data_IF_273006483721
#
_entry.id   IF_273006483721
#
_cell.length_a   1.000
_cell.length_b   1.000
_cell.length_c   1.000
_cell.angle_alpha   90.00
_cell.angle_beta   90.00
_cell.angle_gamma   90.00
#
_symmetry.space_group_name_H-M   'P 1'
#
loop_
_entity.id
_entity.type
_entity.pdbx_description
1 polymer ?
#
# COMPACT_ATOMS: atom_id res chain seq x y z
N UNK A 1 16.89 -41.97 26.83
CA UNK A 1 16.21 -42.74 28.51
C UNK A 1 14.79 -41.64 28.13
N UNK A 2 13.68 -42.83 28.18
CA UNK A 2 12.38 -43.00 28.56
C UNK A 2 11.20 -42.11 27.83
N UNK A 3 10.24 -42.42 26.85
CA UNK A 3 9.44 -43.18 26.50
C UNK A 3 7.93 -42.42 26.94
N UNK A 4 7.43 -42.43 25.97
CA UNK A 4 5.61 -42.58 25.98
C UNK A 4 4.82 -42.89 27.20
N UNK A 5 3.92 -41.78 27.44
CA UNK A 5 2.33 -42.53 26.56
C UNK A 5 1.40 -41.93 26.69
N UNK A 6 0.05 -41.85 25.64
CA UNK A 6 -0.79 -41.12 26.19
C UNK A 6 -2.20 -41.42 27.06
N UNK A 7 -3.18 -41.04 27.27
CA UNK A 7 -4.84 -41.61 27.12
C UNK A 7 -5.62 -40.40 27.93
N UNK A 8 -6.68 -40.40 27.69
CA UNK A 8 -7.55 -39.76 27.88
C UNK A 8 -8.52 -40.64 28.82
N UNK A 9 -9.34 -40.11 30.04
CA UNK A 9 -10.57 -40.18 29.78
C UNK A 9 -11.95 -39.53 30.41
N UNK A 10 -12.95 -39.39 29.45
CA UNK A 10 -14.60 -39.11 29.83
C UNK A 10 -15.14 -38.81 31.40
N UNK A 11 -15.96 -38.09 31.40
CA UNK A 11 -17.23 -37.92 32.39
C UNK A 11 -17.99 -39.10 32.40
N UNK A 12 -19.17 -39.08 33.25
CA UNK A 12 -20.13 -38.13 33.50
C UNK A 12 -21.20 -38.37 35.11
N UNK A 13 -21.88 -37.58 35.14
CA UNK A 13 -23.33 -37.62 35.59
C UNK A 13 -23.51 -38.14 36.95
N UNK A 14 -24.20 -37.18 37.40
CA UNK A 14 -25.46 -37.72 37.74
C UNK A 14 -26.37 -36.51 39.05
N UNK A 15 -27.80 -35.97 39.01
CA UNK A 15 -28.57 -35.45 39.78
C UNK A 15 -28.20 -35.99 40.85
N UNK A 16 -28.57 -35.00 42.49
CA UNK A 16 -29.79 -34.96 43.11
C UNK A 16 -30.93 -34.19 43.40
N UNK A 17 -31.86 -33.95 43.34
CA UNK A 17 -33.31 -33.15 43.71
C UNK A 17 -33.41 -33.03 44.89
N UNK A 18 -33.88 -32.26 45.89
CA UNK A 18 -34.69 -31.98 47.21
C UNK A 18 -35.79 -31.42 46.89
N UNK A 19 -37.11 -31.72 46.61
CA UNK A 19 -38.55 -30.64 46.75
C UNK A 19 -38.52 -30.35 48.07
N UNK A 20 -38.99 -29.30 48.20
CA UNK A 20 -40.43 -28.69 49.55
C UNK A 20 -41.23 -28.20 48.65
N UNK A 21 -42.38 -27.75 49.44
CA UNK A 21 -43.58 -27.45 48.60
C UNK A 21 -43.66 -26.14 48.77
N UNK A 22 -44.57 -25.46 47.66
CA UNK A 22 -45.12 -24.20 47.49
C UNK A 22 -46.36 -24.28 48.32
N UNK A 23 -46.51 -22.40 49.28
CA UNK A 23 -47.38 -22.16 49.73
C UNK A 23 -47.60 -20.78 49.01
N UNK A 24 -48.95 -20.09 47.98
CA UNK A 24 -49.08 -18.94 47.42
C UNK A 24 -49.71 -17.78 48.24
N UNK A 25 -49.54 -17.07 47.45
CA UNK A 25 -49.87 -16.15 48.18
C UNK A 25 -50.61 -14.84 47.21
N UNK A 26 -51.89 -14.11 46.25
CA UNK A 26 -51.43 -13.53 45.56
C UNK A 26 -51.55 -11.82 45.66
N UNK A 27 -50.53 -11.39 44.60
CA UNK A 27 -50.05 -9.86 44.73
C UNK A 27 -50.79 -9.51 43.54
N UNK A 28 -51.67 -8.42 44.34
CA UNK A 28 -52.51 -7.85 43.13
C UNK A 28 -51.68 -7.13 41.83
N UNK A 29 -52.46 -7.33 40.49
CA UNK A 29 -51.07 -6.84 39.52
C UNK A 29 -51.64 -5.35 39.14
N UNK A 30 -50.62 -4.51 39.55
CA UNK A 30 -50.80 -2.98 38.67
C UNK A 30 -50.17 -3.47 37.36
N UNK A 31 -51.48 -2.87 36.46
CA UNK A 31 -50.35 -3.09 35.16
C UNK A 31 -50.33 -1.59 34.96
N UNK A 32 -48.61 -1.32 34.47
CA UNK A 32 -48.12 -0.23 34.34
C UNK A 32 -48.19 -0.59 32.55
N UNK A 33 -48.30 0.42 32.12
CA UNK A 33 -48.58 0.31 30.57
C UNK A 33 -47.20 0.73 30.47
N UNK A 34 -45.96 -0.29 30.04
CA UNK A 34 -45.08 0.38 29.81
C UNK A 34 -44.64 0.67 27.94
N UNK A 35 -45.13 1.51 27.62
CA UNK A 35 -44.22 2.11 26.23
C UNK A 35 -43.31 2.38 26.06
N UNK A 36 -42.58 1.25 25.94
CA UNK A 36 -41.07 1.52 25.52
C UNK A 36 -40.55 2.15 24.47
N UNK A 37 -40.09 3.05 24.34
CA UNK A 37 -40.08 3.72 23.03
C UNK A 37 -39.14 2.75 22.36
N UNK A 38 -39.08 1.70 20.86
CA UNK A 38 -37.89 1.57 20.30
C UNK A 38 -36.61 2.63 20.01
N UNK A 39 -35.88 2.60 20.71
CA UNK A 39 -34.75 3.54 20.84
C UNK A 39 -34.30 2.61 19.27
N UNK A 40 -34.58 2.32 18.46
CA UNK A 40 -33.30 1.71 16.91
C UNK A 40 -31.94 2.47 17.11
N UNK A 41 -31.09 1.80 17.95
CA UNK A 41 -29.86 2.29 17.42
C UNK A 41 -29.27 1.58 16.43
N UNK A 42 -29.30 3.17 15.74
CA UNK A 42 -28.47 3.35 14.52
C UNK A 42 -27.34 2.75 14.38
N UNK A 43 -26.90 1.42 14.64
CA UNK A 43 -25.61 1.28 13.82
C UNK A 43 -25.14 2.15 13.09
N UNK A 44 -24.16 3.33 13.24
CA UNK A 44 -23.24 3.65 12.01
C UNK A 44 -22.63 2.49 11.61
N UNK A 45 -22.78 2.45 10.12
CA UNK A 45 -22.01 1.59 9.07
C UNK A 45 -19.93 1.51 10.30
N UNK A 46 -19.74 0.49 10.36
CA UNK A 46 -18.49 0.26 10.97
C UNK A 46 -17.15 1.11 9.21
N UNK A 47 -16.69 1.81 9.29
CA UNK A 47 -16.07 2.37 8.26
C UNK A 47 -15.07 1.06 7.71
N UNK A 48 -15.82 0.61 6.68
CA UNK A 48 -15.46 -0.11 6.14
C UNK A 48 -13.70 -0.45 5.58
N UNK A 49 -12.93 -1.21 5.72
CA UNK A 49 -11.61 -1.19 5.32
C UNK A 49 -11.06 -0.21 4.40
N UNK A 50 -10.23 0.44 4.62
CA UNK A 50 -9.82 1.01 3.16
C UNK A 50 -9.22 0.18 2.15
N UNK A 51 -9.87 0.91 0.85
CA UNK A 51 -9.69 -0.28 -0.51
C UNK A 51 -8.27 0.31 -0.43
N UNK A 52 -7.23 -0.70 -1.25
CA UNK A 52 -5.93 -0.08 -1.77
C UNK A 52 -5.61 1.02 -2.47
N UNK A 53 -6.90 1.09 -3.51
CA UNK A 53 -6.69 2.29 -4.09
C UNK A 53 -6.80 3.34 -3.19
N UNK A 54 -8.06 3.43 -2.20
CA UNK A 54 -7.42 4.51 -1.13
C UNK A 54 -6.35 5.00 -0.66
N UNK A 55 -5.62 3.85 0.33
CA UNK A 55 -4.49 3.77 0.47
C UNK A 55 -3.37 4.25 -0.63
N UNK A 56 -3.50 4.46 -1.54
CA UNK A 56 -2.31 4.68 -2.51
C UNK A 56 -2.99 5.96 -2.88
N UNK A 57 -4.03 6.41 -2.94
CA UNK A 57 -4.25 7.96 -3.35
C UNK A 57 -3.71 8.43 -2.10
N UNK A 58 -4.47 7.94 -0.77
CA UNK A 58 -3.73 9.19 0.43
C UNK A 58 -2.11 8.93 0.50
N UNK A 59 -1.60 7.79 0.12
CA UNK A 59 0.14 7.81 0.68
C UNK A 59 0.78 9.00 -0.87
N UNK A 60 -0.19 8.81 -2.00
CA UNK A 60 0.16 9.58 -3.05
C UNK A 60 0.29 11.53 -2.63
N UNK A 61 -1.32 11.83 -1.97
CA UNK A 61 -1.28 13.01 -1.62
C UNK A 61 -0.50 13.29 -0.59
N UNK A 62 -0.06 12.66 0.77
CA UNK A 62 0.95 12.70 1.34
C UNK A 62 2.38 12.67 0.80
N UNK A 63 2.59 12.04 -0.34
CA UNK A 63 3.77 12.38 -1.08
C UNK A 63 4.03 13.78 -1.79
N UNK A 64 3.05 14.05 -2.52
CA UNK A 64 2.57 15.85 -3.09
C UNK A 64 2.87 16.71 -2.38
N UNK A 65 2.72 16.33 -0.55
CA UNK A 65 3.01 17.86 -0.14
C UNK A 65 4.46 18.35 -0.30
N UNK A 66 5.59 17.19 -0.37
CA UNK A 66 7.68 17.79 -0.38
C UNK A 66 7.11 18.00 -1.79
N UNK A 67 6.43 18.44 -2.53
CA UNK A 67 6.50 18.98 -4.07
C UNK A 67 6.40 20.42 -3.63
N UNK A 68 7.67 21.69 -3.77
CA UNK A 68 7.40 22.63 -3.89
C UNK A 68 7.36 23.27 -5.05
N UNK A 69 6.86 24.59 -5.39
CA UNK A 69 6.92 25.50 -6.70
C UNK A 69 8.68 25.68 -7.03
N UNK A 70 8.59 25.35 -8.48
CA UNK A 70 9.66 25.38 -9.22
C UNK A 70 10.78 24.60 -9.15
N UNK A 71 10.23 22.98 -8.49
CA UNK A 71 11.25 22.36 -8.79
C UNK A 71 10.96 21.57 -9.91
N UNK A 72 11.77 20.66 -10.45
CA UNK A 72 11.99 19.41 -11.34
C UNK A 72 11.69 18.13 -10.97
N UNK A 73 10.97 17.60 -10.99
CA UNK A 73 10.19 16.60 -10.16
C UNK A 73 10.48 14.80 -11.20
N UNK A 74 11.09 14.04 -10.73
CA UNK A 74 10.99 12.71 -11.15
C UNK A 74 9.87 11.73 -11.09
N UNK A 75 9.41 11.94 -12.20
CA UNK A 75 7.54 11.15 -12.00
C UNK A 75 7.73 9.70 -12.26
N UNK A 76 7.88 8.91 -11.34
CA UNK A 76 7.53 7.42 -11.19
C UNK A 76 6.66 6.77 -11.79
N UNK A 77 6.94 5.45 -12.02
CA UNK A 77 6.39 4.02 -12.79
C UNK A 77 5.57 3.52 -12.02
N UNK A 78 4.53 3.00 -11.09
CA UNK A 78 3.68 2.13 -11.00
C UNK A 78 2.23 3.01 -10.40
N UNK A 79 1.13 1.91 -10.36
CA UNK A 79 0.00 2.11 -10.10
C UNK A 79 0.38 3.49 -9.15
N UNK A 80 0.41 3.91 -7.36
CA UNK A 80 0.43 4.66 -6.85
C UNK A 80 1.17 5.99 -7.82
N UNK A 81 1.80 6.05 -8.67
CA UNK A 81 2.70 7.53 -9.58
C UNK A 81 1.41 7.89 -10.14
N UNK A 82 0.48 6.71 -10.92
CA UNK A 82 -0.84 7.64 -10.98
C UNK A 82 -1.54 8.41 -10.52
N UNK A 83 -1.75 8.31 -9.54
CA UNK A 83 -2.46 8.88 -8.56
C UNK A 83 -1.74 10.57 -8.21
N UNK A 84 -0.47 10.46 -8.03
CA UNK A 84 0.51 11.33 -7.70
C UNK A 84 0.09 12.64 -8.91
N UNK A 85 0.58 11.89 -10.47
CA UNK A 85 0.77 12.56 -11.46
C UNK A 85 -0.60 13.09 -11.67
N UNK A 86 -1.67 12.85 -11.60
CA UNK A 86 -3.12 13.06 -11.47
C UNK A 86 -3.47 14.44 -10.25
N UNK A 87 -2.77 14.41 -9.36
CA UNK A 87 -2.77 14.92 -8.11
C UNK A 87 -2.34 16.37 -8.81
N UNK A 88 -0.82 16.42 -9.52
CA UNK A 88 0.17 17.46 -9.10
C UNK A 88 -0.47 17.75 -10.80
N UNK A 89 -1.03 17.20 -11.61
CA UNK A 89 -2.47 18.38 -12.46
C UNK A 89 -3.25 18.74 -11.78
N UNK A 90 -4.00 18.43 -10.98
CA UNK A 90 -4.58 19.05 -10.36
C UNK A 90 -4.29 20.58 -9.96
N UNK A 91 -2.90 20.13 -8.87
CA UNK A 91 -2.89 21.29 -8.25
C UNK A 91 -1.86 22.44 -9.59
N UNK A 92 -2.02 22.07 -10.92
CA UNK A 92 -1.09 22.98 -11.49
C UNK A 92 -2.53 23.69 -12.27
N UNK A 93 -3.55 23.00 -12.44
CA UNK A 93 -4.61 23.80 -13.21
C UNK A 93 -5.28 24.73 -12.60
N UNK A 94 -5.19 24.00 -11.32
CA UNK A 94 -5.97 25.03 -10.16
C UNK A 94 -4.86 26.35 -9.86
N UNK A 95 -3.73 26.61 -9.71
CA UNK A 95 -2.99 27.57 -9.75
C UNK A 95 -2.39 27.68 -8.87
N UNK A 96 -2.29 26.46 -7.73
CA UNK A 96 -2.36 25.82 -6.11
C UNK A 96 -0.70 25.84 -6.32
N UNK A 97 -0.32 25.13 -7.35
CA UNK A 97 1.50 24.40 -7.92
C UNK A 97 1.82 25.19 -8.96
N UNK A 98 2.88 25.50 -9.04
CA UNK A 98 3.43 26.46 -9.95
C UNK A 98 4.99 26.56 -10.73
N UNK A 99 5.14 26.64 -11.60
CA UNK A 99 6.50 26.36 -12.29
C UNK A 99 7.17 24.71 -12.05
N UNK A 100 6.24 23.78 -12.19
CA UNK A 100 7.32 22.53 -12.12
C UNK A 100 7.37 22.20 -13.41
N UNK A 101 8.43 21.53 -13.37
CA UNK A 101 8.31 20.44 -14.90
C UNK A 101 8.55 19.13 -14.65
N UNK A 102 8.31 18.21 -14.85
CA UNK A 102 8.64 16.54 -15.13
C UNK A 102 9.57 15.67 -15.36
N UNK A 103 10.02 15.31 -15.00
CA UNK A 103 10.92 14.02 -16.06
C UNK A 103 10.64 12.73 -15.53
N UNK A 104 9.71 11.86 -16.76
CA UNK A 104 8.75 10.81 -16.40
C UNK A 104 9.83 9.50 -16.64
N UNK A 105 9.81 8.39 -15.69
CA UNK A 105 10.52 7.38 -15.78
C UNK A 105 9.81 6.24 -16.93
N UNK A 106 8.71 6.46 -17.45
CA UNK A 106 8.23 5.65 -18.53
C UNK A 106 7.43 6.41 -19.75
N UNK A 107 7.26 5.41 -20.67
CA UNK A 107 6.39 6.39 -21.35
C UNK A 107 4.45 6.05 -21.24
N UNK A 108 4.15 4.99 -20.13
CA UNK A 108 3.05 5.35 -19.78
C UNK A 108 3.20 6.47 -18.66
N UNK A 109 3.59 7.06 -17.80
CA UNK A 109 3.80 7.92 -16.97
C UNK A 109 3.85 9.48 -17.79
N UNK A 110 4.50 9.61 -18.76
CA UNK A 110 4.88 10.23 -20.14
C UNK A 110 3.58 10.71 -20.48
N UNK A 111 2.80 9.81 -21.36
CA UNK A 111 1.43 10.02 -21.75
C UNK A 111 0.43 10.55 -20.61
N UNK A 112 0.59 10.00 -19.70
CA UNK A 112 -0.52 10.57 -18.48
C UNK A 112 0.05 12.19 -17.89
N UNK A 113 1.21 12.72 -17.90
CA UNK A 113 1.03 13.45 -17.18
C UNK A 113 1.39 14.52 -18.64
N UNK A 114 1.55 14.53 -19.82
CA UNK A 114 0.90 15.11 -20.76
C UNK A 114 -0.42 15.28 -20.62
N UNK A 115 -1.60 13.63 -20.69
CA UNK A 115 -2.68 14.25 -20.87
C UNK A 115 -3.25 15.31 -19.57
N UNK A 116 -2.25 16.26 -18.77
CA UNK A 116 -2.73 16.77 -17.91
C UNK A 116 -2.04 18.19 -17.63
N UNK A 117 -1.66 18.40 -18.87
CA UNK A 117 -0.65 19.49 -18.64
C UNK A 117 0.47 19.84 -17.81
N UNK A 118 0.98 18.87 -17.68
CA UNK A 118 2.16 18.77 -17.03
C UNK A 118 3.21 18.93 -17.65
N UNK A 119 4.21 20.20 -17.41
CA UNK A 119 5.31 20.29 -18.41
C UNK A 119 6.59 19.16 -18.07
N UNK A 120 6.83 19.08 -19.71
CA UNK A 120 7.71 17.59 -19.05
C UNK A 120 9.20 17.79 -19.67
N UNK A 121 10.04 17.25 -19.33
CA UNK A 121 11.72 17.47 -19.67
C UNK A 121 12.12 16.15 -19.78
N UNK A 122 13.24 15.78 -19.85
CA UNK A 122 14.59 14.74 -20.09
C UNK A 122 15.82 14.78 -19.19
N UNK A 123 16.07 14.18 -18.85
CA UNK A 123 17.79 14.07 -17.73
C UNK A 123 18.51 14.80 -18.62
N UNK A 124 18.46 14.80 -19.91
CA UNK A 124 19.72 15.45 -20.77
C UNK A 124 19.32 17.14 -20.78
N UNK A 125 17.71 17.67 -20.86
CA UNK A 125 17.86 18.86 -20.27
C UNK A 125 17.95 19.38 -18.60
N UNK A 126 17.31 17.92 -18.10
CA UNK A 126 17.33 19.04 -16.27
C UNK A 126 18.59 17.59 -15.69
N UNK A 127 19.85 17.63 -16.07
CA UNK A 127 20.57 16.74 -15.39
C UNK A 127 20.34 16.49 -13.80
N UNK A 128 19.65 17.57 -13.13
CA UNK A 128 19.79 17.58 -11.75
C UNK A 128 18.19 17.45 -11.40
N UNK A 129 17.32 16.91 -10.59
CA UNK A 129 16.35 16.34 -10.11
C UNK A 129 16.11 16.96 -8.71
N UNK A 130 15.49 18.10 -8.37
CA UNK A 130 15.14 18.15 -6.79
C UNK A 130 14.00 17.23 -6.01
N UNK A 131 13.63 16.63 -6.51
CA UNK A 131 12.91 15.37 -5.90
C UNK A 131 12.37 14.45 -6.72
N UNK A 132 12.45 12.77 -6.47
CA UNK A 132 11.97 12.15 -7.65
C UNK A 132 10.48 11.17 -6.30
N UNK A 133 9.52 11.14 -6.79
CA UNK A 133 8.53 10.62 -6.32
C UNK A 133 8.40 9.19 -7.17
N UNK A 134 8.51 7.91 -6.33
CA UNK A 134 7.71 6.63 -6.84
C UNK A 134 7.62 5.33 -5.87
N UNK A 135 7.18 4.64 -7.12
CA UNK A 135 6.70 2.99 -5.88
C UNK A 135 7.61 2.10 -5.83
N UNK A 136 7.61 1.13 -4.85
CA UNK A 136 8.65 0.01 -4.96
C UNK A 136 7.95 -1.00 -4.83
N UNK A 137 8.33 -2.32 -5.39
CA UNK A 137 8.24 -3.88 -5.38
C UNK A 137 8.28 -4.56 -3.96
N UNK A 138 9.01 -3.63 -3.31
CA UNK A 138 9.50 -4.42 -2.17
C UNK A 138 10.48 -3.25 -1.00
N UNK A 139 10.29 -3.27 -0.28
CA UNK A 139 11.18 -2.41 0.78
C UNK A 139 11.86 -2.64 1.86
N UNK A 140 12.81 -3.14 2.34
CA UNK A 140 13.10 -3.56 4.03
C UNK A 140 13.56 -2.91 4.59
N UNK A 141 14.06 -2.69 5.87
CA UNK A 141 13.79 -2.09 6.51
C UNK A 141 15.27 -0.97 7.08
N UNK A 142 15.68 -1.03 5.94
CA UNK A 142 16.79 -0.32 5.41
C UNK A 142 16.23 0.67 4.74
N UNK A 143 15.31 0.50 4.24
CA UNK A 143 14.62 1.70 2.88
C UNK A 143 15.96 1.01 1.69
N UNK A 144 16.32 -0.49 1.38
CA UNK A 144 16.58 -0.77 0.33
C UNK A 144 15.48 -1.36 -0.33
N UNK A 145 15.52 -1.28 -1.41
CA UNK A 145 14.06 -1.76 -2.40
C UNK A 145 14.84 -2.49 -3.40
N UNK A 146 13.70 -3.51 -3.90
CA UNK A 146 13.23 -3.82 -5.26
C UNK A 146 12.55 -2.74 -5.87
N UNK A 147 12.67 -2.83 -7.17
CA UNK A 147 11.62 -1.97 -7.93
C UNK A 147 12.26 -2.78 -9.75
N UNK A 148 11.02 -2.37 -10.41
CA UNK A 148 11.17 -2.65 -12.03
C UNK A 148 10.36 -3.76 -12.64
N UNK A 149 9.66 -4.15 -11.55
CA UNK A 149 8.24 -5.15 -11.90
C UNK A 149 7.37 -4.75 -13.56
N UNK A 150 7.32 -3.20 -12.99
CA UNK A 150 6.61 -2.54 -14.39
C UNK A 150 7.64 -2.32 -15.32
N UNK A 151 8.58 -3.38 -15.72
CA UNK A 151 9.37 -2.99 -16.87
C UNK A 151 10.07 -1.46 -17.25
N UNK A 152 10.01 -0.82 -16.07
CA UNK A 152 10.99 0.49 -16.39
C UNK A 152 12.16 1.27 -15.31
N UNK A 153 12.47 -0.25 -15.05
CA UNK A 153 13.59 -0.27 -13.86
C UNK A 153 14.94 0.84 -14.29
N UNK A 154 15.53 0.66 -15.29
CA UNK A 154 16.77 1.65 -16.13
C UNK A 154 16.31 2.95 -15.80
N UNK A 155 15.53 3.58 -16.57
CA UNK A 155 14.70 5.22 -16.17
C UNK A 155 14.34 5.96 -14.81
N UNK A 156 14.01 4.69 -13.95
CA UNK A 156 13.56 4.69 -12.90
C UNK A 156 14.56 4.91 -12.12
N UNK A 157 16.14 4.12 -12.45
CA UNK A 157 17.23 4.22 -11.51
C UNK A 157 18.07 5.71 -11.78
N UNK A 158 18.20 5.77 -13.29
CA UNK A 158 18.39 7.41 -13.69
C UNK A 158 17.93 8.40 -13.29
N UNK A 159 16.69 8.56 -13.29
CA UNK A 159 16.37 9.58 -12.96
C UNK A 159 16.01 10.04 -10.79
N UNK A 160 16.50 8.50 -10.61
CA UNK A 160 16.52 8.74 -9.05
C UNK A 160 18.05 8.94 -8.45
N UNK A 161 18.95 8.99 -9.59
CA UNK A 161 20.43 8.80 -9.05
C UNK A 161 20.95 10.09 -9.32
N UNK A 162 19.94 11.34 -10.11
CA UNK A 162 19.97 12.28 -10.69
C UNK A 162 19.11 12.84 -9.42
N UNK A 163 18.55 12.19 -8.48
CA UNK A 163 17.43 12.89 -7.85
C UNK A 163 18.48 13.64 -6.04
N UNK A 164 17.69 14.92 -5.65
CA UNK A 164 18.58 15.19 -4.48
C UNK A 164 17.73 14.73 -2.65
N UNK A 165 16.44 14.37 -3.96
CA UNK A 165 15.29 13.26 -2.92
C UNK A 165 14.66 12.50 -3.36
N UNK A 166 14.82 11.20 -2.89
CA UNK A 166 14.03 10.06 -3.21
C UNK A 166 13.08 9.69 -2.37
N UNK A 167 11.68 10.20 -2.43
CA UNK A 167 10.76 9.88 -1.83
C UNK A 167 9.84 8.57 -2.33
N UNK A 168 10.01 7.28 -1.74
CA UNK A 168 9.06 5.94 -2.22
C UNK A 168 7.74 5.65 -1.29
N UNK A 169 6.68 5.17 -2.05
CA UNK A 169 5.77 5.58 -1.89
C UNK A 169 4.84 3.68 -2.32
N UNK A 170 4.64 3.51 -0.61
CA UNK A 170 4.18 2.37 -0.80
C UNK A 170 3.45 1.69 0.19
N UNK A 171 2.22 0.94 -0.07
CA UNK A 171 1.28 0.26 1.29
C UNK A 171 2.28 -0.72 1.86
N UNK A 172 1.85 -1.13 2.88
CA UNK A 172 2.07 -1.75 3.90
C UNK A 172 2.56 -3.55 3.77
N UNK A 173 2.02 -4.04 2.50
CA UNK A 173 2.31 -4.85 1.67
C UNK A 173 3.31 -5.46 1.13
N UNK A 174 3.98 -3.82 1.05
CA UNK A 174 5.65 -3.97 0.06
C UNK A 174 6.56 -4.19 1.27
N UNK A 175 6.40 -4.14 2.08
CA UNK A 175 7.44 -4.42 3.60
C UNK A 175 8.19 -5.79 3.64
N UNK A 176 9.16 -5.99 4.02
CA UNK A 176 9.48 -7.26 4.12
C UNK A 176 10.99 -6.99 5.19
N UNK A 177 11.03 -8.54 5.67
CA UNK A 177 12.56 -8.72 6.30
C UNK A 177 13.90 -8.24 5.76
N UNK A 178 13.76 -8.25 4.21
CA UNK A 178 15.34 -8.22 3.61
C UNK A 178 14.79 -8.69 1.89
N UNK A 179 15.27 -7.91 1.17
CA UNK A 179 14.83 -8.07 -0.12
C UNK A 179 15.13 -9.51 -1.06
N UNK A 180 14.18 -9.62 -1.68
CA UNK A 180 13.65 -11.04 -2.34
C UNK A 180 12.56 -11.81 -1.40
N UNK A 181 12.36 -11.39 -0.47
CA UNK A 181 11.47 -11.38 1.01
C UNK A 181 9.44 -12.08 0.28
N UNK A 182 9.39 -11.76 -0.85
CA UNK A 182 8.28 -12.50 -1.49
C UNK A 182 8.78 -13.92 -2.43
N UNK A 183 9.55 -13.94 -2.45
CA UNK A 183 10.07 -14.66 -3.56
C UNK A 183 9.34 -14.51 -5.17
N UNK A 184 9.14 -13.32 -5.33
CA UNK A 184 8.52 -12.78 -6.88
C UNK A 184 9.76 -12.21 -7.17
N UNK A 185 9.66 -12.29 -8.40
CA UNK A 185 10.44 -11.53 -9.24
C UNK A 185 11.94 -10.54 -8.75
N UNK A 186 12.95 -10.51 -8.61
CA UNK A 186 13.90 -9.57 -8.59
C UNK A 186 14.09 -9.36 -10.35
N UNK A 187 14.07 -7.95 -10.27
CA UNK A 187 14.38 -7.62 -12.58
C UNK A 187 15.51 -7.72 -12.99
N UNK A 188 16.51 -7.80 -13.25
CA UNK A 188 17.28 -7.88 -14.07
C UNK A 188 17.39 -7.69 -15.69
N UNK A 189 17.59 -6.31 -15.74
CA UNK A 189 17.57 -5.81 -17.13
C UNK A 189 18.57 -6.23 -17.98
N UNK A 190 18.83 -7.25 -19.11
CA UNK A 190 20.12 -7.82 -19.82
C UNK A 190 19.93 -7.05 -21.49
N UNK A 191 20.74 -7.26 -21.92
CA UNK A 191 20.78 -6.91 -23.74
C UNK A 191 20.64 -8.02 -24.25
N UNK A 192 19.71 -7.81 -25.37
CA UNK A 192 18.79 -8.98 -26.24
C UNK A 192 20.07 -10.34 -27.26
N UNK A 193 21.31 -9.50 -27.00
CA UNK A 193 22.50 -10.49 -27.80
C UNK A 193 22.72 -11.43 -26.71
N UNK A 194 22.39 -12.53 -27.26
CA UNK A 194 22.80 -13.86 -25.85
C UNK A 194 22.01 -13.72 -24.65
N UNK A 195 20.69 -13.36 -24.85
CA UNK A 195 20.43 -13.18 -23.62
C UNK A 195 19.90 -14.44 -22.53
N UNK A 196 19.96 -15.71 -23.17
CA UNK A 196 19.51 -16.86 -22.70
C UNK A 196 20.97 -17.77 -21.92
N UNK A 197 22.10 -17.06 -22.80
CA UNK A 197 23.09 -17.45 -22.17
C UNK A 197 23.89 -16.33 -20.80
N UNK A 198 23.20 -14.73 -20.73
CA UNK A 198 23.57 -14.56 -19.36
C UNK A 198 22.69 -15.21 -18.35
N UNK A 199 20.89 -15.40 -18.81
CA UNK A 199 20.27 -16.31 -17.87
C UNK A 199 21.15 -17.06 -17.12
N UNK A 200 21.64 -18.14 -18.10
CA UNK A 200 21.88 -19.56 -17.34
C UNK A 200 23.35 -18.71 -16.36
N UNK A 201 23.98 -17.80 -17.01
CA UNK A 201 24.98 -16.80 -15.95
C UNK A 201 24.72 -16.56 -14.89
N UNK A 202 23.26 -15.88 -14.60
CA UNK A 202 22.65 -15.01 -13.38
C UNK A 202 22.35 -16.21 -12.62
N UNK A 203 21.51 -17.34 -12.90
CA UNK A 203 21.29 -18.83 -11.98
C UNK A 203 22.34 -19.12 -11.60
N UNK A 204 23.88 -19.12 -11.90
CA UNK A 204 25.18 -19.29 -11.45
C UNK A 204 25.82 -18.84 -10.30
N UNK A 205 25.12 -17.36 -10.18
CA UNK A 205 25.69 -16.18 -9.38
C UNK A 205 24.68 -16.70 -7.73
N UNK A 206 23.74 -17.06 -7.97
CA UNK A 206 22.57 -17.58 -6.83
C UNK A 206 22.05 -18.46 -6.32
#
# INVERSE_FOLDING_TARGET
MASLSLISPQSPCSTLRHHLPSTFFPNPTIRIRQTSPSIKAFSAPIPSPLTQDELKKLAADKAVEYVQRGMVIGLGTCSTAAFIVSKLGELLSTGQLTNIIGVPTSKRTEEQALSLNIPLSTLDNHPHIDLAIDGADEVDPNLDLVKGRGGALLREKMVKAASDKFVVVVDDSKLVSGLGGFGLAMPVEVVQFCWKYNLVRLQELF
#
